data_IF_373302178097
#
_entry.id   IF_373302178097
#
_cell.length_a   1.000
_cell.length_b   1.000
_cell.length_c   1.000
_cell.angle_alpha   90.00
_cell.angle_beta   90.00
_cell.angle_gamma   90.00
#
_symmetry.space_group_name_H-M   'P 1'
#
loop_
_entity.id
_entity.type
_entity.pdbx_description
1 polymer ?
#
# COMPACT_ATOMS: atom_id res chain seq x y z
N UNK A 1 32.40 45.21 13.84
CA UNK A 1 32.46 43.49 14.42
C UNK A 1 31.11 43.57 14.64
N UNK A 2 30.28 44.12 14.70
CA UNK A 2 28.97 44.04 15.48
C UNK A 2 27.47 43.71 14.26
N UNK A 3 28.40 44.52 13.16
CA UNK A 3 27.05 44.80 12.24
C UNK A 3 27.47 43.90 11.23
N UNK A 4 28.43 43.24 11.20
CA UNK A 4 28.40 42.02 10.15
C UNK A 4 28.31 40.51 10.91
N UNK A 5 28.23 40.45 12.29
CA UNK A 5 27.72 39.21 12.81
C UNK A 5 26.28 39.56 12.96
N UNK A 6 25.35 40.45 13.12
CA UNK A 6 24.07 40.68 12.89
C UNK A 6 23.39 40.01 11.38
N UNK A 7 24.74 40.13 10.47
CA UNK A 7 24.12 40.21 9.09
C UNK A 7 24.48 38.51 8.96
N UNK A 8 25.20 37.67 9.36
CA UNK A 8 25.92 36.19 9.41
C UNK A 8 24.66 35.45 10.14
N UNK A 9 23.81 35.86 11.12
CA UNK A 9 22.95 35.71 11.72
C UNK A 9 21.42 35.63 11.14
N UNK A 10 21.54 36.57 10.78
CA UNK A 10 20.30 36.35 9.62
C UNK A 10 20.05 35.66 8.18
N UNK A 11 21.09 35.48 7.78
CA UNK A 11 21.29 34.16 6.65
C UNK A 11 21.10 32.92 7.35
N UNK A 12 21.78 32.42 8.57
CA UNK A 12 21.33 31.34 8.85
C UNK A 12 20.14 30.86 9.55
N UNK A 13 18.99 31.93 9.77
CA UNK A 13 17.44 31.54 9.78
C UNK A 13 16.61 30.99 8.54
N UNK A 14 17.36 31.65 7.56
CA UNK A 14 17.08 31.58 5.93
C UNK A 14 16.89 30.29 5.44
N UNK A 15 17.51 29.91 6.16
CA UNK A 15 17.93 28.46 5.60
C UNK A 15 17.25 27.80 6.61
N UNK A 16 16.36 27.71 7.49
CA UNK A 16 15.94 26.54 7.75
C UNK A 16 14.27 26.49 7.59
N UNK A 17 14.00 27.05 7.14
CA UNK A 17 12.70 27.41 6.39
C UNK A 17 11.90 26.81 5.65
N UNK A 18 12.64 25.70 4.68
CA UNK A 18 11.77 24.86 3.97
C UNK A 18 11.79 23.37 4.07
N UNK A 19 12.18 22.74 4.85
CA UNK A 19 11.19 21.31 5.18
C UNK A 19 9.74 21.63 4.90
N UNK A 20 9.40 21.53 3.85
CA UNK A 20 7.87 21.28 3.54
C UNK A 20 7.22 19.97 4.62
N UNK A 21 5.99 20.36 5.38
CA UNK A 21 5.69 19.73 5.99
C UNK A 21 4.51 18.85 4.84
N UNK A 22 5.18 17.87 4.29
CA UNK A 22 5.11 16.42 3.32
C UNK A 22 3.73 16.02 4.22
N UNK A 23 2.39 16.05 4.06
CA UNK A 23 1.44 15.85 4.41
C UNK A 23 1.10 15.05 3.33
N UNK A 24 1.80 13.29 3.52
CA UNK A 24 1.51 12.29 2.94
C UNK A 24 -0.54 11.75 3.49
N UNK A 25 -0.92 12.49 3.84
CA UNK A 25 -2.40 12.31 3.82
C UNK A 25 -3.16 12.80 2.57
N UNK A 26 -3.88 12.22 1.92
CA UNK A 26 -4.35 12.90 0.94
C UNK A 26 -4.23 12.80 -0.93
N UNK A 27 -2.75 12.47 -1.37
CA UNK A 27 -2.44 12.32 -2.69
C UNK A 27 -2.60 11.56 -3.15
N UNK A 28 -4.03 10.72 -3.26
CA UNK A 28 -3.82 9.53 -4.05
C UNK A 28 -3.11 9.87 -5.63
N UNK A 29 -2.36 8.87 -6.03
CA UNK A 29 -1.40 9.31 -7.33
C UNK A 29 -2.13 10.49 -8.80
N UNK A 30 -1.93 11.40 -8.50
CA UNK A 30 -1.96 11.89 -9.84
C UNK A 30 -2.41 11.14 -10.80
N UNK A 31 -3.43 11.29 -11.25
CA UNK A 31 -4.34 10.43 -12.55
C UNK A 31 -3.06 10.71 -13.62
N UNK A 32 -2.08 9.59 -13.81
CA UNK A 32 -1.03 9.58 -14.92
C UNK A 32 0.08 9.23 -14.69
N UNK A 33 0.64 9.46 -13.73
CA UNK A 33 2.26 8.85 -13.25
C UNK A 33 2.28 7.40 -13.08
N UNK A 34 2.96 7.06 -14.26
CA UNK A 34 3.65 6.05 -14.32
C UNK A 34 4.92 5.32 -13.50
N UNK A 35 4.59 4.88 -12.29
CA UNK A 35 5.50 4.62 -11.83
C UNK A 35 6.21 2.95 -12.15
N UNK A 36 7.55 3.09 -12.75
CA UNK A 36 8.35 2.29 -13.24
C UNK A 36 9.45 1.70 -12.02
N UNK A 37 9.01 0.38 -11.52
CA UNK A 37 10.12 -0.05 -10.52
C UNK A 37 11.58 -1.06 -11.10
N UNK A 38 12.65 -0.69 -10.44
CA UNK A 38 13.84 -1.25 -10.77
C UNK A 38 14.00 -2.80 -10.37
N UNK A 39 14.64 -3.36 -10.98
CA UNK A 39 14.49 -4.85 -11.23
C UNK A 39 14.37 -5.32 -9.42
N UNK A 40 15.43 -4.91 -8.62
CA UNK A 40 16.16 -5.06 -7.24
C UNK A 40 14.58 -4.27 -6.50
N UNK A 41 13.70 -3.60 -6.76
CA UNK A 41 12.44 -2.88 -6.07
C UNK A 41 11.80 -4.24 -6.32
N UNK A 42 11.17 -4.87 -7.23
CA UNK A 42 10.54 -5.76 -7.95
C UNK A 42 10.84 -7.05 -7.07
N UNK A 43 12.20 -8.13 -6.97
CA UNK A 43 12.87 -8.24 -6.13
C UNK A 43 12.37 -8.61 -4.43
N UNK A 44 12.38 -7.15 -4.21
CA UNK A 44 12.12 -6.94 -2.37
C UNK A 44 10.80 -7.07 -2.46
N UNK A 45 9.87 -6.83 -3.24
CA UNK A 45 8.22 -6.86 -2.97
C UNK A 45 8.16 -8.05 -3.33
N UNK A 46 8.97 -8.24 -4.29
CA UNK A 46 8.48 -10.45 -4.18
C UNK A 46 8.75 -11.29 -3.02
N UNK A 47 9.86 -10.71 -2.39
CA UNK A 47 9.87 -11.45 -1.01
C UNK A 47 8.93 -11.47 -0.06
N UNK A 48 8.60 -9.89 -0.19
CA UNK A 48 7.19 -9.59 0.95
C UNK A 48 5.97 -10.43 0.73
N UNK A 49 5.78 -10.20 -0.54
CA UNK A 49 4.34 -11.15 -1.08
C UNK A 49 4.36 -12.62 -0.94
N UNK A 50 5.73 -13.00 -1.31
CA UNK A 50 5.91 -14.59 -0.75
C UNK A 50 6.11 -14.82 0.66
N UNK A 51 6.15 -13.81 1.40
CA UNK A 51 6.05 -14.50 3.07
C UNK A 51 4.54 -14.32 3.28
N UNK A 52 4.17 -13.14 2.80
CA UNK A 52 2.45 -12.69 3.06
C UNK A 52 1.69 -13.82 2.61
N UNK A 53 1.83 -14.81 1.12
CA UNK A 53 1.49 -15.69 0.91
C UNK A 53 1.76 -16.83 1.47
N UNK A 54 2.86 -17.12 1.93
CA UNK A 54 2.71 -17.77 2.90
C UNK A 54 2.34 -18.20 4.14
N UNK A 55 2.07 -16.56 5.04
CA UNK A 55 1.43 -16.46 6.32
C UNK A 55 -0.21 -16.69 6.06
N UNK A 56 -0.58 -16.39 5.00
CA UNK A 56 -1.79 -16.40 4.81
C UNK A 56 -2.97 -17.63 4.18
N UNK A 57 -1.53 -18.81 3.92
CA UNK A 57 -1.91 -19.93 3.77
C UNK A 57 -1.92 -20.77 5.13
N UNK A 58 -1.03 -20.47 5.83
CA UNK A 58 -1.09 -20.95 7.38
C UNK A 58 -2.13 -20.70 7.84
N UNK A 59 -2.85 -19.34 8.02
CA UNK A 59 -3.73 -18.94 8.09
C UNK A 59 -5.70 -19.55 7.76
N UNK A 60 -5.40 -19.92 6.55
CA UNK A 60 -6.58 -20.45 6.25
C UNK A 60 -6.17 -22.03 6.57
N UNK A 61 -5.13 -22.72 6.69
CA UNK A 61 -5.40 -23.98 7.61
C UNK A 61 -5.77 -23.64 8.46
N UNK A 62 -5.18 -22.96 9.82
CA UNK A 62 -5.97 -22.79 11.08
C UNK A 62 -7.40 -22.47 10.95
N UNK A 63 -8.02 -21.85 10.11
CA UNK A 63 -9.25 -21.31 9.87
C UNK A 63 -10.09 -23.02 9.36
N UNK A 64 -9.31 -23.73 8.94
CA UNK A 64 -10.15 -24.74 8.35
C UNK A 64 -9.87 -25.25 10.22
N UNK A 65 -9.05 -26.22 10.49
CA UNK A 65 -8.62 -26.31 11.63
C UNK A 65 -9.53 -26.09 12.88
N UNK A 66 -10.15 -24.93 13.48
CA UNK A 66 -10.67 -24.37 14.18
C UNK A 66 -12.12 -24.41 13.66
N UNK A 67 -12.51 -24.81 12.44
CA UNK A 67 -13.85 -24.82 11.97
C UNK A 67 -14.56 -23.42 11.75
N UNK A 68 -13.81 -22.54 11.48
CA UNK A 68 -14.19 -21.59 10.66
C UNK A 68 -14.53 -21.34 9.43
N UNK A 69 -14.00 -22.35 8.39
CA UNK A 69 -14.18 -22.68 7.35
C UNK A 69 -14.13 -23.76 7.31
N UNK A 70 -14.95 -24.71 6.41
CA UNK A 70 -15.04 -25.75 5.35
C UNK A 70 -14.03 -26.21 5.03
N UNK A 71 -13.39 -27.72 4.89
CA UNK A 71 -12.13 -27.59 4.15
C UNK A 71 -12.50 -27.43 2.81
N UNK A 72 -13.49 -27.38 2.06
CA UNK A 72 -13.96 -27.14 0.53
C UNK A 72 -13.89 -25.48 0.72
N UNK A 73 -14.47 -24.47 1.88
CA UNK A 73 -14.22 -23.11 1.66
C UNK A 73 -12.71 -22.79 1.97
N UNK A 74 -12.02 -23.01 2.64
CA UNK A 74 -10.31 -23.14 2.62
C UNK A 74 -9.52 -23.73 1.37
N UNK A 75 -9.87 -24.54 0.41
CA UNK A 75 -9.34 -24.89 -0.59
C UNK A 75 -9.97 -23.97 -1.94
N UNK A 76 -11.15 -23.49 -1.77
CA UNK A 76 -11.76 -22.16 -2.89
C UNK A 76 -10.78 -21.18 -2.21
N UNK A 77 -10.28 -20.60 -1.05
CA UNK A 77 -9.67 -19.27 -0.45
C UNK A 77 -8.38 -19.34 -1.12
N UNK A 78 -7.59 -20.55 -1.11
CA UNK A 78 -6.31 -21.55 -1.30
C UNK A 78 -6.23 -21.22 -2.62
N UNK A 79 -6.87 -21.80 -3.55
CA UNK A 79 -7.20 -21.76 -5.33
C UNK A 79 -7.12 -20.13 -5.86
N UNK A 80 -8.23 -19.30 -4.98
CA UNK A 80 -8.11 -17.89 -4.93
C UNK A 80 -7.08 -17.02 -4.90
N UNK A 81 -5.91 -17.18 -3.67
CA UNK A 81 -4.99 -16.78 -3.60
C UNK A 81 -3.66 -16.91 -4.20
N UNK A 82 -3.44 -18.12 -4.70
CA UNK A 82 -2.64 -18.34 -6.04
C UNK A 82 -2.91 -17.85 -7.27
N UNK A 83 -4.12 -18.30 -8.03
CA UNK A 83 -4.19 -17.12 -9.08
C UNK A 83 -4.04 -15.89 -8.76
N UNK A 84 -4.70 -15.11 -8.03
CA UNK A 84 -3.71 -13.76 -7.33
C UNK A 84 -2.68 -13.90 -7.52
N UNK A 85 -2.10 -14.29 -6.76
CA UNK A 85 -0.33 -14.80 -6.94
C UNK A 85 0.62 -14.31 -7.92
N UNK A 86 -0.15 -15.54 -8.65
CA UNK A 86 0.65 -15.66 -10.32
C UNK A 86 0.46 -14.19 -11.01
N UNK A 87 -1.25 -13.62 -10.94
CA UNK A 87 -1.61 -12.30 -11.59
C UNK A 87 -0.35 -11.48 -10.85
N UNK A 88 0.09 -10.78 -9.93
CA UNK A 88 0.83 -9.45 -9.07
C UNK A 88 1.97 -10.52 -9.72
N UNK A 89 2.98 -11.30 -10.01
CA UNK A 89 4.36 -11.45 -10.65
C UNK A 89 3.78 -11.22 -11.67
N UNK A 90 2.76 -11.38 -12.60
CA UNK A 90 2.95 -10.84 -14.17
C UNK A 90 2.70 -9.80 -14.26
N UNK A 91 2.67 -8.22 -13.07
CA UNK A 91 2.73 -7.16 -13.09
C UNK A 91 3.60 -7.33 -12.29
N UNK A 92 4.42 -7.28 -11.89
CA UNK A 92 5.54 -7.39 -11.57
C UNK A 92 5.58 -6.16 -10.20
N UNK A 93 4.81 -7.59 -8.97
CA UNK A 93 4.30 -6.80 -8.09
C UNK A 93 4.01 -5.49 -7.81
N UNK A 94 3.06 -4.98 -9.14
CA UNK A 94 2.36 -3.38 -8.94
C UNK A 94 0.91 -3.55 -8.26
N UNK A 95 1.06 -2.83 -7.59
CA UNK A 95 -0.74 -3.37 -6.85
C UNK A 95 -1.92 -1.98 -7.23
N UNK A 96 -2.68 -2.45 -8.65
CA UNK A 96 -3.28 -1.19 -9.17
C UNK A 96 -4.76 -1.36 -8.25
N UNK A 97 -4.70 -0.11 -7.30
CA UNK A 97 -6.04 0.60 -6.43
C UNK A 97 -6.89 1.14 -8.13
N UNK A 98 -7.67 0.48 -8.00
CA UNK A 98 -8.96 1.44 -8.83
C UNK A 98 -9.79 1.49 -7.47
N UNK A 99 -10.35 2.73 -7.66
CA UNK A 99 -11.03 3.35 -6.62
C UNK A 99 -12.67 2.33 -7.64
N UNK A 100 -13.31 1.40 -6.45
CA UNK A 100 -14.32 1.23 -6.95
C UNK A 100 -15.60 1.70 -6.78
N UNK A 101 -16.32 2.57 -7.56
CA UNK A 101 -17.31 3.30 -7.20
C UNK A 101 -18.59 2.67 -5.77
N UNK A 102 -18.28 3.67 -5.05
CA UNK A 102 -19.42 3.59 -3.88
C UNK A 102 -20.74 3.58 -4.32
N UNK A 103 -21.34 2.13 -4.95
CA UNK A 103 -22.51 2.21 -4.80
C UNK A 103 -23.38 2.86 -3.58
N UNK A 104 -23.06 4.06 -2.79
CA UNK A 104 -24.14 4.06 -1.79
C UNK A 104 -26.26 3.82 -1.98
N UNK A 105 -26.06 2.63 -1.70
CA UNK A 105 -27.86 2.81 -0.94
C UNK A 105 -27.94 3.36 -0.36
N UNK A 106 -28.99 4.54 -0.66
CA UNK A 106 -29.41 5.63 0.14
C UNK A 106 -30.23 4.31 0.39
N UNK A 107 -30.19 4.09 1.76
CA UNK A 107 -31.09 3.89 2.97
C UNK A 107 -32.28 4.89 3.03
N UNK A 108 -33.61 4.03 2.32
CA UNK A 108 -34.65 5.44 2.89
C UNK A 108 -35.01 4.73 3.69
N UNK A 109 -34.70 5.77 4.84
CA UNK A 109 -35.55 5.57 6.80
C UNK A 109 -36.85 6.35 6.06
N UNK A 110 -37.77 5.26 5.63
CA UNK A 110 -39.29 5.56 6.06
C UNK A 110 -39.82 5.37 7.04
N UNK A 111 -40.05 6.34 7.87
CA UNK A 111 -40.79 6.37 9.35
C UNK A 111 -42.21 5.90 9.37
#
# INVERSE_FOLDING_TARGET
MKKIVVSIAAALIISLGFSSIVSAEGQGQAPGQKVNLTEDQKAELGKLHEQMYSTKKELVKKYVEYGVFTKEQGDKVLNMMEAKHQKLKENGYMMRWHPHPHHGKQLDHKE
#
